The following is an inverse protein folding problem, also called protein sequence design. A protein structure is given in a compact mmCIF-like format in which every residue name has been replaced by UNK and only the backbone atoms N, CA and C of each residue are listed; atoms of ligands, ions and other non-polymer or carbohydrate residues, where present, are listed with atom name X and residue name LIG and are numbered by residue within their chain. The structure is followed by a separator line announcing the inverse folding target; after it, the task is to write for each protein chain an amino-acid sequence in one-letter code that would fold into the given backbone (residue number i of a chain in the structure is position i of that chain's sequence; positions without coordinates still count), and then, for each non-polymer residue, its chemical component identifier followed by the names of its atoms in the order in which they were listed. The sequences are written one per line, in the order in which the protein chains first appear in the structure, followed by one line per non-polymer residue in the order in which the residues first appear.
data_IF_861203487989
#
_entry.id   IF_861203487989
#
_cell.length_a   1.000
_cell.length_b   1.000
_cell.length_c   1.000
_cell.angle_alpha   90.00
_cell.angle_beta   90.00
_cell.angle_gamma   90.00
#
_symmetry.space_group_name_H-M   'P 1'
#
loop_
_entity.id
_entity.type
_entity.pdbx_description
1 polymer ?
#
# COMPACT_ATOMS: atom_id res chain seq x y z
N UNK A 1 1.77 6.27 8.23
CA UNK A 1 1.37 5.96 7.36
C UNK A 1 0.33 6.86 6.51
N UNK A 2 0.42 7.12 4.93
CA UNK A 2 -0.29 7.74 4.30
C UNK A 2 -1.27 7.21 3.39
N UNK A 3 -2.51 7.63 2.96
CA UNK A 3 -3.34 6.68 2.15
C UNK A 3 -3.04 7.86 0.92
N UNK A 4 -2.97 6.90 -0.08
CA UNK A 4 -2.71 7.83 -1.49
C UNK A 4 -3.45 6.91 -2.70
N UNK A 5 -3.97 7.13 -3.76
CA UNK A 5 -4.36 6.55 -4.71
C UNK A 5 -3.73 6.19 -5.45
N UNK A 6 -2.38 7.37 -5.43
CA UNK A 6 -0.99 6.81 -6.28
C UNK A 6 -0.09 6.40 -5.36
N UNK A 7 1.01 5.42 -5.10
CA UNK A 7 2.08 5.34 -4.33
C UNK A 7 3.32 4.93 -4.95
N UNK A 8 4.37 5.50 -4.84
CA UNK A 8 5.78 6.27 -5.29
C UNK A 8 6.76 5.99 -4.36
N UNK A 9 7.80 5.52 -4.71
CA UNK A 9 9.02 5.41 -3.91
C UNK A 9 9.69 6.69 -3.61
N UNK A 10 9.99 7.34 -2.84
CA UNK A 10 10.87 9.15 -2.55
C UNK A 10 12.04 8.66 -2.33
N UNK A 11 12.80 7.52 -1.62
CA UNK A 11 14.10 7.20 -1.62
C UNK A 11 14.57 5.91 -2.20
N UNK A 12 16.00 5.68 -2.16
CA UNK A 12 16.28 4.33 -2.53
C UNK A 12 15.83 3.45 -1.50
N UNK A 13 15.60 3.59 0.18
CA UNK A 13 15.56 2.30 0.85
C UNK A 13 13.63 2.37 0.85
N UNK A 14 13.50 2.87 -0.34
CA UNK A 14 11.33 2.46 -0.25
C UNK A 14 11.39 1.60 -1.35
N UNK A 15 10.53 0.28 -0.39
CA UNK A 15 10.14 -1.04 -1.11
C UNK A 15 8.46 -0.77 -0.90
N UNK A 16 8.58 -1.34 -2.07
CA UNK A 16 7.00 -1.56 -2.50
C UNK A 16 6.64 -3.29 -2.16
N UNK A 17 5.46 -3.32 -1.49
CA UNK A 17 4.99 -4.60 -1.21
C UNK A 17 2.91 -4.72 -1.54
N UNK A 18 3.18 -5.68 -2.02
CA UNK A 18 1.72 -5.78 -2.32
C UNK A 18 0.97 -6.87 -1.52
N UNK A 19 -0.40 -6.99 -0.76
CA UNK A 19 -0.33 -7.35 0.21
C UNK A 19 -2.05 -7.86 -0.39
N UNK A 20 -2.51 -9.19 -0.24
CA UNK A 20 -3.95 -9.24 -1.01
C UNK A 20 -5.07 -9.52 0.08
N UNK A 21 -5.57 -8.61 0.30
CA UNK A 21 -6.97 -8.58 1.33
C UNK A 21 -8.01 -8.96 0.67
N UNK A 22 -8.62 -10.01 1.48
CA UNK A 22 -10.19 -10.19 1.31
C UNK A 22 -11.11 -8.87 1.61
N UNK A 23 -11.69 -8.66 0.49
CA UNK A 23 -12.41 -7.36 0.85
C UNK A 23 -13.98 -7.98 0.49
N UNK A 24 -14.92 -7.56 1.24
CA UNK A 24 -16.58 -7.65 0.87
C UNK A 24 -16.78 -6.68 -0.17
N UNK A 25 -17.29 -6.54 -1.21
CA UNK A 25 -17.82 -5.31 -1.99
C UNK A 25 -19.23 -6.25 -2.75
N UNK A 26 -20.34 -5.53 -2.63
CA UNK A 26 -21.73 -5.65 -2.70
C UNK A 26 -21.97 -7.52 -2.49
N UNK A 27 -21.83 -7.89 -1.78
CA UNK A 27 -22.15 -9.27 -0.75
C UNK A 27 -21.09 -10.10 -1.38
N UNK A 28 -20.23 -9.78 -2.46
CA UNK A 28 -19.40 -10.54 -2.62
C UNK A 28 -17.63 -10.99 -1.84
N UNK A 29 -17.44 -11.78 -1.35
CA UNK A 29 -15.77 -11.61 -1.22
C UNK A 29 -15.02 -11.83 -2.49
N UNK A 30 -14.10 -10.63 -2.88
CA UNK A 30 -12.81 -10.31 -3.60
C UNK A 30 -12.02 -10.40 -2.85
N UNK A 31 -10.79 -11.06 -3.68
CA UNK A 31 -9.08 -10.62 -3.28
C UNK A 31 -9.14 -9.51 -3.90
N UNK A 32 -8.61 -8.36 -3.02
CA UNK A 32 -8.50 -6.82 -3.78
C UNK A 32 -6.69 -6.82 -3.53
N UNK A 33 -5.59 -6.74 -4.21
CA UNK A 33 -4.33 -6.23 -4.05
C UNK A 33 -4.07 -4.83 -3.06
N UNK A 34 -4.12 -4.86 -2.97
CA UNK A 34 -3.37 -2.86 -2.00
C UNK A 34 -1.92 -3.38 -1.87
N UNK A 35 -1.40 -1.73 -2.43
CA UNK A 35 0.21 -1.88 -2.39
C UNK A 35 0.28 -1.07 -1.31
N UNK A 36 1.32 -1.20 -0.94
CA UNK A 36 2.05 -0.10 0.39
C UNK A 36 3.33 0.29 0.01
N UNK A 37 3.72 1.38 0.65
CA UNK A 37 5.29 1.64 0.50
C UNK A 37 5.62 2.14 1.81
N UNK A 38 6.50 1.20 2.02
CA UNK A 38 7.74 0.98 3.52
C UNK A 38 8.87 1.83 3.27
N UNK A 39 9.63 2.22 3.95
CA UNK A 39 10.92 2.48 4.16
C UNK A 39 11.76 2.06 5.69
N UNK A 40 12.73 2.05 5.19
CA UNK A 40 13.75 1.78 6.55
C UNK A 40 13.88 3.14 7.09
N UNK A 41 14.57 3.67 5.98
CA UNK A 41 15.60 5.24 7.19
C UNK A 41 14.34 6.13 7.19
N UNK A 42 13.23 5.92 6.37
CA UNK A 42 12.58 7.19 6.72
C UNK A 42 11.14 7.14 7.21
N UNK A 43 10.39 7.29 8.04
CA UNK A 43 8.53 7.11 8.78
C UNK A 43 8.18 7.87 7.46
N UNK A 44 7.91 8.74 7.05
CA UNK A 44 7.39 9.76 6.39
C UNK A 44 7.04 8.79 5.22
N UNK A 45 7.91 8.26 4.42
CA UNK A 45 7.52 8.09 3.20
C UNK A 45 6.71 6.42 2.99
N UNK A 46 6.17 6.29 4.57
CA UNK A 46 5.34 5.12 4.39
C UNK A 46 3.75 5.65 4.01
N UNK A 47 3.59 4.90 3.15
CA UNK A 47 2.21 5.07 1.99
C UNK A 47 1.11 3.75 1.91
N UNK A 48 0.26 3.99 1.88
CA UNK A 48 -0.97 3.02 1.23
C UNK A 48 -1.41 3.41 0.18
N UNK A 49 -2.10 2.40 -0.80
CA UNK A 49 -2.74 2.85 -1.99
C UNK A 49 -4.21 2.47 -1.87
N UNK A 50 -4.91 3.31 -1.83
CA UNK A 50 -6.46 3.57 -1.34
C UNK A 50 -6.66 4.35 -0.68
#
# INVERSE_FOLDING_TARGET
MKARASVKKRCRDCYIVKRRKKVTSNGKVKIKPVYYVYCKTNPKHKQKQG
#
